data_IF_859793909097
#
_entry.id   IF_859793909097
#
_cell.length_a   1.000
_cell.length_b   1.000
_cell.length_c   1.000
_cell.angle_alpha   90.00
_cell.angle_beta   90.00
_cell.angle_gamma   90.00
#
_symmetry.space_group_name_H-M   'P 1'
#
loop_
_entity.id
_entity.type
_entity.pdbx_description
1 polymer ?
#
# COMPACT_ATOMS: atom_id res chain seq x y z
N UNK A 1 -17.03 -3.72 3.74
CA UNK A 1 -17.42 -3.43 2.48
C UNK A 1 -16.68 -1.78 2.06
N UNK A 2 -15.81 -1.92 0.99
CA UNK A 2 -15.31 -0.42 0.84
C UNK A 2 -15.99 0.67 0.52
N UNK A 3 -16.09 1.78 0.42
CA UNK A 3 -16.73 2.82 -0.40
C UNK A 3 -16.09 3.51 -1.30
N UNK A 4 -15.90 3.38 -2.18
CA UNK A 4 -15.07 4.36 -3.29
C UNK A 4 -15.86 5.81 -3.84
N UNK A 5 -17.08 6.14 -3.07
CA UNK A 5 -17.61 7.15 -2.70
C UNK A 5 -16.88 8.28 -1.82
N UNK A 6 -16.25 7.56 -1.16
CA UNK A 6 -15.07 8.88 -0.21
C UNK A 6 -13.84 9.49 -0.67
N UNK A 7 -13.72 8.69 -2.30
CA UNK A 7 -12.45 9.62 -3.48
C UNK A 7 -13.13 10.58 -3.96
N UNK A 8 -12.05 12.06 -4.20
CA UNK A 8 -12.39 12.62 -5.28
C UNK A 8 -13.03 12.15 -6.21
N UNK A 9 -14.08 13.53 -6.82
CA UNK A 9 -14.67 13.48 -7.78
C UNK A 9 -13.89 13.27 -9.09
N UNK A 10 -12.57 14.13 -9.06
CA UNK A 10 -11.69 14.82 -10.30
C UNK A 10 -11.19 13.15 -10.79
N UNK A 11 -11.04 12.14 -10.11
CA UNK A 11 -10.55 10.84 -10.22
C UNK A 11 -8.77 10.44 -9.46
N UNK A 12 -8.09 12.27 -9.54
CA UNK A 12 -6.67 11.87 -9.11
C UNK A 12 -6.54 11.28 -7.59
N UNK A 13 -6.98 10.94 -7.03
CA UNK A 13 -6.89 10.17 -5.39
C UNK A 13 -6.92 8.51 -6.04
N UNK A 14 -8.08 8.16 -6.64
CA UNK A 14 -8.51 6.91 -7.64
C UNK A 14 -6.95 6.58 -8.52
N UNK A 15 -6.64 7.70 -9.30
CA UNK A 15 -5.42 7.02 -9.76
C UNK A 15 -4.34 6.90 -9.05
N UNK A 16 -4.28 7.56 -8.03
CA UNK A 16 -2.66 7.48 -7.09
C UNK A 16 -3.36 6.21 -6.10
N UNK A 17 -4.56 6.02 -6.04
CA UNK A 17 -4.37 4.67 -5.10
C UNK A 17 -4.32 3.38 -5.81
N UNK A 18 -4.55 3.05 -7.48
CA UNK A 18 -4.12 2.07 -8.27
C UNK A 18 -2.42 2.20 -8.55
N UNK A 19 -2.13 3.45 -8.55
CA UNK A 19 -0.59 3.14 -8.80
C UNK A 19 0.34 3.01 -7.35
N UNK A 20 -0.29 3.32 -6.36
CA UNK A 20 0.11 2.70 -4.83
C UNK A 20 -0.17 0.45 -5.23
N UNK A 21 -1.43 0.67 -5.14
CA UNK A 21 -1.43 -0.37 -5.18
C UNK A 21 -0.52 -1.59 -5.74
N UNK A 22 -0.39 -1.15 -7.38
CA UNK A 22 0.52 -1.39 -8.26
C UNK A 22 2.51 -1.59 -8.08
N UNK A 23 2.57 -0.36 -7.20
CA UNK A 23 3.71 -0.71 -6.90
C UNK A 23 4.21 -1.69 -5.23
N UNK A 24 2.63 -1.62 -4.29
CA UNK A 24 3.13 -2.62 -3.38
C UNK A 24 2.79 -3.90 -3.95
N UNK A 25 2.37 -4.25 -4.96
CA UNK A 25 2.06 -5.41 -5.61
C UNK A 25 3.65 -6.12 -6.21
N UNK A 26 4.68 -5.01 -6.43
CA UNK A 26 6.10 -5.25 -6.78
C UNK A 26 6.14 -4.89 -8.32
N UNK A 27 5.46 -3.89 -9.15
CA UNK A 27 5.15 -4.15 -10.30
C UNK A 27 6.08 -2.04 -10.61
N UNK A 28 6.82 -1.75 -11.45
CA UNK A 28 6.94 -0.14 -11.39
C UNK A 28 6.49 0.72 -12.54
N UNK A 29 5.74 1.59 -11.70
CA UNK A 29 4.88 2.65 -12.59
C UNK A 29 5.33 3.34 -12.52
N UNK A 30 4.98 4.35 -13.86
CA UNK A 30 5.05 5.73 -14.15
C UNK A 30 4.16 6.50 -14.65
N UNK A 31 4.15 8.04 -14.01
CA UNK A 31 3.25 8.76 -14.70
C UNK A 31 3.11 9.16 -16.24
N UNK A 32 2.25 9.05 -16.79
CA UNK A 32 2.42 9.46 -18.31
C UNK A 32 2.76 10.96 -18.62
N UNK A 33 2.71 11.84 -17.48
CA UNK A 33 2.91 13.32 -17.50
C UNK A 33 1.29 14.13 -17.54
N UNK A 34 1.21 15.10 -17.17
CA UNK A 34 0.51 15.98 -16.98
C UNK A 34 0.15 16.81 -18.07
N UNK A 35 -1.21 16.37 -18.63
CA UNK A 35 -1.52 17.49 -20.02
C UNK A 35 -2.71 16.79 -20.57
N UNK A 36 -3.54 17.61 -21.61
CA UNK A 36 -4.42 17.35 -22.12
C UNK A 36 -4.36 16.32 -23.30
N UNK A 37 -4.43 14.87 -22.54
CA UNK A 37 -3.81 14.11 -22.93
C UNK A 37 -4.63 12.51 -23.25
N UNK A 38 -5.46 12.04 -24.15
CA UNK A 38 -6.14 11.06 -24.63
C UNK A 38 -6.60 10.15 -23.97
N UNK A 39 -6.76 10.21 -22.65
CA UNK A 39 -7.26 9.27 -21.68
C UNK A 39 -5.94 8.34 -20.86
N UNK A 40 -4.79 8.73 -20.64
CA UNK A 40 -3.83 8.22 -20.65
C UNK A 40 -3.69 8.54 -18.90
N UNK A 41 -3.93 7.52 -18.08
CA UNK A 41 -2.93 7.56 -16.17
C UNK A 41 -1.93 6.63 -16.00
N UNK A 42 -1.85 5.71 -16.14
CA UNK A 42 -0.62 5.31 -16.12
C UNK A 42 0.32 4.19 -16.71
N UNK A 43 1.38 4.00 -16.74
CA UNK A 43 2.23 2.81 -17.48
C UNK A 43 3.22 1.99 -16.19
N UNK A 44 2.33 0.76 -16.71
CA UNK A 44 2.89 -0.13 -15.83
C UNK A 44 4.42 -1.24 -16.32
N UNK A 45 5.21 -1.58 -16.10
CA UNK A 45 5.45 -2.72 -16.17
C UNK A 45 5.77 -3.74 -15.21
N UNK A 46 5.14 -4.67 -15.65
CA UNK A 46 5.02 -6.05 -15.07
C UNK A 46 6.68 -7.25 -15.56
N UNK A 47 7.67 -6.87 -14.56
CA UNK A 47 8.91 -8.08 -14.93
C UNK A 47 8.63 -9.68 -14.25
N UNK A 48 8.63 -10.85 -15.06
CA UNK A 48 8.54 -11.95 -14.54
C UNK A 48 9.88 -12.38 -14.36
N UNK A 49 10.02 -12.94 -13.50
CA UNK A 49 11.84 -13.65 -13.70
C UNK A 49 11.30 -15.18 -14.04
N UNK A 50 11.58 -15.73 -15.43
CA UNK A 50 11.62 -17.43 -15.03
C UNK A 50 13.18 -17.75 -15.04
N UNK A 51 13.64 -18.96 -14.79
CA UNK A 51 14.42 -19.83 -14.74
C UNK A 51 14.66 -19.74 -15.90
N UNK A 52 13.35 -19.99 -17.48
CA UNK A 52 14.00 -20.05 -18.75
C UNK A 52 14.23 -18.90 -19.35
N UNK A 53 13.40 -17.58 -18.98
CA UNK A 53 13.44 -16.29 -19.53
C UNK A 53 12.84 -15.16 -18.46
N UNK A 54 13.60 -14.40 -18.84
CA UNK A 54 13.36 -13.17 -17.45
C UNK A 54 11.79 -12.36 -19.58
N UNK A 55 10.96 -12.52 -19.02
CA UNK A 55 9.87 -11.44 -19.68
C UNK A 55 9.25 -10.25 -18.73
N UNK A 56 8.98 -9.10 -19.80
CA UNK A 56 8.66 -7.84 -19.25
C UNK A 56 7.56 -7.69 -20.69
N UNK A 57 6.72 -7.09 -19.77
CA UNK A 57 4.98 -6.75 -20.44
C UNK A 57 5.46 -5.17 -19.86
N UNK A 58 4.97 -4.43 -20.85
CA UNK A 58 4.62 -3.43 -20.36
C UNK A 58 2.99 -2.81 -21.01
N UNK A 59 2.15 -2.19 -19.64
CA UNK A 59 0.93 -1.91 -19.83
C UNK A 59 0.86 -0.54 -19.70
N UNK A 60 -0.58 -0.29 -20.26
CA UNK A 60 -1.60 0.88 -20.52
C UNK A 60 -2.34 0.68 -19.09
N UNK A 61 -2.58 1.17 -18.46
CA UNK A 61 -3.58 1.30 -17.23
C UNK A 61 -4.39 2.64 -17.37
N UNK A 62 -5.82 2.36 -17.63
CA UNK A 62 -6.73 3.57 -17.52
C UNK A 62 -7.62 3.34 -16.38
N UNK A 63 -7.80 4.13 -15.50
CA UNK A 63 -8.46 4.68 -14.42
C UNK A 63 -9.45 5.33 -14.93
N UNK A 64 -10.90 4.97 -14.10
CA UNK A 64 -12.08 5.92 -14.46
C UNK A 64 -12.89 5.17 -13.03
N UNK A 65 -12.74 6.82 -12.65
CA UNK A 65 -13.85 7.21 -11.55
C UNK A 65 -15.36 7.07 -11.29
N UNK A 66 -16.12 6.50 -11.22
CA UNK A 66 -17.51 7.25 -11.85
C UNK A 66 -18.22 6.63 -10.12
N UNK A 67 -17.62 6.39 -9.00
CA UNK A 67 -18.48 6.02 -7.80
C UNK A 67 -19.85 6.62 -7.51
N UNK A 68 -19.16 7.91 -7.79
CA UNK A 68 -20.14 9.43 -7.17
C UNK A 68 -21.27 8.98 -7.97
N UNK A 69 -21.50 8.85 -9.20
CA UNK A 69 -22.39 9.21 -10.42
C UNK A 69 -22.78 7.49 -10.29
N UNK A 70 -22.78 5.99 -9.64
CA UNK A 70 -22.86 4.77 -9.76
C UNK A 70 -22.91 4.38 -11.10
N UNK A 71 -22.49 5.17 -12.12
CA UNK A 71 -22.61 4.55 -13.45
C UNK A 71 -21.82 3.90 -13.94
N UNK A 72 -22.45 3.06 -15.07
CA UNK A 72 -21.07 1.37 -15.99
C UNK A 72 -20.05 2.58 -16.24
N UNK A 73 -19.16 1.97 -16.92
CA UNK A 73 -18.24 2.72 -17.63
C UNK A 73 -18.38 1.89 -19.23
N UNK A 74 -18.67 3.25 -20.20
CA UNK A 74 -19.33 3.18 -21.03
C UNK A 74 -18.10 3.32 -22.45
N UNK A 75 -18.83 2.79 -23.30
CA UNK A 75 -17.47 2.69 -24.47
C UNK A 75 -16.89 4.17 -24.98
N UNK A 76 -17.42 5.21 -24.91
CA UNK A 76 -16.90 6.86 -24.95
C UNK A 76 -16.04 6.95 -24.08
N UNK A 77 -16.21 6.39 -22.50
CA UNK A 77 -14.81 6.77 -21.76
C UNK A 77 -13.78 6.35 -22.01
N UNK A 78 -13.79 5.23 -22.99
CA UNK A 78 -12.03 4.44 -23.00
C UNK A 78 -11.48 5.07 -24.27
N UNK A 79 -11.67 6.10 -24.83
CA UNK A 79 -11.16 6.31 -26.20
C UNK A 79 -10.96 5.25 -27.15
N UNK A 80 -9.37 5.43 -27.77
CA UNK A 80 -8.89 4.64 -28.90
C UNK A 80 -8.32 3.25 -28.34
N UNK A 81 -8.53 2.28 -27.64
CA UNK A 81 -8.02 1.49 -26.95
C UNK A 81 -5.84 1.26 -28.15
N UNK A 82 -6.42 0.41 -28.91
CA UNK A 82 -5.62 -0.03 -29.95
C UNK A 82 -4.17 0.99 -30.12
N UNK A 83 -5.02 2.27 -30.37
CA UNK A 83 -4.19 3.11 -30.88
C UNK A 83 -3.12 3.83 -29.67
N UNK A 84 -3.71 3.81 -28.34
CA UNK A 84 -3.09 4.55 -27.35
C UNK A 84 -2.15 3.27 -27.07
N UNK A 85 -2.54 2.34 -26.97
CA UNK A 85 -1.37 0.84 -26.77
C UNK A 85 -0.35 0.93 -27.72
N UNK A 86 -0.17 1.30 -29.20
CA UNK A 86 0.92 1.52 -30.01
C UNK A 86 1.23 2.42 -30.05
N UNK A 87 0.64 3.90 -29.79
CA UNK A 87 1.44 4.93 -29.36
C UNK A 87 2.07 4.95 -27.90
N UNK A 88 2.18 3.89 -26.95
CA UNK A 88 3.03 3.82 -26.30
C UNK A 88 3.87 2.61 -25.92
N UNK A 89 3.98 1.47 -27.00
CA UNK A 89 4.79 0.41 -26.83
C UNK A 89 4.18 -0.47 -26.02
N UNK A 90 2.89 -0.40 -25.63
CA UNK A 90 2.16 -1.44 -24.59
C UNK A 90 2.26 -2.50 -25.46
N UNK A 91 2.17 -3.65 -24.61
CA UNK A 91 2.15 -5.24 -24.68
C UNK A 91 0.60 -5.14 -23.99
N UNK A 92 0.07 -4.73 -23.50
CA UNK A 92 -1.18 -4.91 -22.32
C UNK A 92 -1.90 -3.47 -22.35
N UNK A 93 -3.36 -3.63 -22.19
CA UNK A 93 -4.45 -2.38 -21.42
C UNK A 93 -4.86 -3.12 -20.31
N UNK A 94 -4.98 -2.65 -19.49
CA UNK A 94 -5.82 -2.18 -18.04
C UNK A 94 -6.65 -1.04 -17.86
N UNK A 95 -7.82 -1.53 -17.94
CA UNK A 95 -8.92 -0.78 -17.01
C UNK A 95 -9.20 -1.00 -15.39
N UNK A 96 -9.44 0.09 -14.90
CA UNK A 96 -9.66 0.33 -13.46
C UNK A 96 -10.77 0.77 -13.22
N UNK A 97 -11.75 1.04 -12.42
CA UNK A 97 -12.96 1.36 -12.37
C UNK A 97 -13.38 1.28 -11.09
N UNK A 98 -14.10 1.84 -10.12
CA UNK A 98 -14.76 2.39 -8.93
C UNK A 98 -15.58 1.67 -9.13
N UNK A 99 -16.46 1.36 -10.23
CA UNK A 99 -17.90 0.61 -10.77
C UNK A 99 -17.65 -0.76 -11.42
N UNK A 100 -18.12 -0.56 -12.21
CA UNK A 100 -18.59 -1.68 -13.02
C UNK A 100 -18.13 -1.60 -15.05
N UNK A 101 -17.55 -2.31 -15.81
CA UNK A 101 -17.69 -1.77 -17.26
C UNK A 101 -19.22 -2.30 -17.47
N UNK A 102 -19.66 -1.77 -18.72
CA UNK A 102 -20.56 -1.85 -19.28
C UNK A 102 -20.60 -3.69 -20.04
N UNK A 103 -21.42 -3.81 -20.65
CA UNK A 103 -21.26 -5.14 -21.37
C UNK A 103 -20.20 -4.72 -23.06
N UNK A 104 -20.86 -3.78 -23.60
CA UNK A 104 -20.21 -3.20 -24.66
C UNK A 104 -18.37 -3.19 -24.54
N UNK A 105 -18.37 -2.47 -23.35
CA UNK A 105 -17.04 -2.47 -22.87
C UNK A 105 -16.02 -3.96 -22.84
N UNK A 106 -16.10 -4.58 -22.04
CA UNK A 106 -15.77 -5.85 -21.95
C UNK A 106 -16.19 -6.70 -23.44
N UNK A 107 -17.29 -6.99 -24.26
CA UNK A 107 -17.06 -7.33 -25.69
C UNK A 107 -15.61 -6.19 -26.32
N UNK A 108 -15.28 -5.25 -26.31
CA UNK A 108 -14.46 -4.31 -26.56
C UNK A 108 -12.77 -4.92 -26.42
N UNK A 109 -12.60 -5.22 -25.06
CA UNK A 109 -11.52 -5.72 -24.51
C UNK A 109 -11.40 -7.08 -24.57
N UNK A 110 -12.39 -7.62 -24.77
CA UNK A 110 -12.29 -8.94 -25.58
C UNK A 110 -12.10 -9.30 -27.16
N UNK A 111 -12.58 -8.58 -27.83
CA UNK A 111 -12.64 -8.05 -29.18
C UNK A 111 -10.67 -7.53 -29.66
N UNK A 112 -10.69 -6.82 -28.96
CA UNK A 112 -8.84 -5.95 -28.93
C UNK A 112 -8.02 -7.70 -28.63
N UNK A 113 -7.94 -7.85 -27.58
CA UNK A 113 -7.32 -9.59 -26.84
C UNK A 113 -7.44 -10.76 -28.18
N UNK A 114 -8.36 -10.73 -28.87
CA UNK A 114 -9.02 -11.77 -29.23
C UNK A 114 -8.10 -11.83 -30.87
N UNK A 115 -7.70 -10.17 -31.07
CA UNK A 115 -6.82 -9.78 -32.48
C UNK A 115 -5.32 -10.11 -32.03
N UNK A 116 -5.58 -11.41 -33.36
CA UNK A 116 -3.58 -11.57 -33.54
C UNK A 116 -2.79 -10.45 -34.19
N UNK A 117 -3.66 -9.52 -35.17
CA UNK A 117 -2.70 -8.38 -35.63
C UNK A 117 -2.12 -7.59 -34.77
N UNK A 118 -2.89 -7.05 -33.47
CA UNK A 118 -2.42 -6.23 -31.76
C UNK A 118 -1.76 -6.74 -30.79
N UNK A 119 -1.81 -8.13 -31.11
CA UNK A 119 -1.15 -8.90 -30.08
C UNK A 119 -1.55 -8.37 -28.96
N UNK A 120 -1.96 -7.74 -28.10
CA UNK A 120 -2.14 -6.80 -26.62
C UNK A 120 -3.14 -7.89 -26.02
N UNK A 121 -2.69 -7.70 -24.83
CA UNK A 121 -3.22 -8.34 -23.46
C UNK A 121 -4.71 -7.35 -22.90
N UNK A 122 -5.66 -7.47 -22.35
CA UNK A 122 -6.25 -6.53 -21.79
C UNK A 122 -7.16 -7.23 -20.40
N UNK A 123 -7.25 -6.34 -19.56
CA UNK A 123 -7.56 -6.92 -18.17
C UNK A 123 -9.06 -6.00 -17.80
N UNK A 124 -9.13 -5.87 -16.88
CA UNK A 124 -10.10 -5.29 -15.86
C UNK A 124 -10.32 -5.56 -14.80
N UNK A 125 -9.67 -4.46 -14.02
CA UNK A 125 -9.96 -4.49 -12.31
C UNK A 125 -11.40 -3.37 -12.86
N UNK A 126 -12.60 -4.41 -11.67
CA UNK A 126 -14.00 -3.32 -11.34
C UNK A 126 -13.88 -3.05 -10.01
N UNK A 127 -14.89 -2.93 -9.59
CA UNK A 127 -14.63 -2.39 -8.08
C UNK A 127 -14.91 -3.57 -7.03
N UNK A 128 -15.82 -5.18 -7.54
CA UNK A 128 -15.13 -6.49 -6.69
C UNK A 128 -13.73 -6.52 -6.93
N UNK A 129 -13.34 -6.35 -8.18
CA UNK A 129 -12.03 -6.81 -8.01
C UNK A 129 -11.24 -6.08 -7.13
N UNK A 130 -11.13 -4.83 -7.19
CA UNK A 130 -10.12 -3.81 -6.06
C UNK A 130 -11.22 -4.10 -4.95
N UNK A 131 -11.72 -4.06 -4.43
CA UNK A 131 -12.06 -4.57 -3.26
C UNK A 131 -11.40 -5.60 -2.26
N UNK A 132 -11.40 -6.64 -3.12
CA UNK A 132 -11.06 -7.99 -2.88
C UNK A 132 -9.66 -8.20 -2.81
N UNK A 133 -8.56 -7.12 -3.69
CA UNK A 133 -7.34 -6.83 -3.85
C UNK A 133 -7.08 -5.86 -2.67
N UNK A 134 -7.54 -4.39 -2.39
CA UNK A 134 -7.62 -4.16 -1.14
C UNK A 134 -7.68 -5.05 -0.36
N UNK A 135 -8.47 -5.78 -0.02
CA UNK A 135 -9.03 -6.74 1.25
C UNK A 135 -8.42 -7.27 2.01
N UNK A 136 -6.59 -7.31 0.95
CA UNK A 136 -5.37 -8.27 1.59
C UNK A 136 -4.55 -7.69 2.09
N UNK A 137 -3.57 -8.95 3.22
CA UNK A 137 -2.64 -7.82 4.01
C UNK A 137 -1.95 -6.48 3.35
N UNK A 138 -1.26 -6.99 2.39
CA UNK A 138 -0.69 -5.89 1.65
C UNK A 138 -0.83 -4.63 1.03
N UNK A 139 -2.32 -4.47 0.82
CA UNK A 139 -2.88 -3.60 -0.10
C UNK A 139 -3.73 -2.81 1.47
N UNK A 140 -4.70 -3.29 1.94
CA UNK A 140 -4.89 -2.68 3.36
C UNK A 140 -4.63 -1.46 3.60
N UNK A 141 -3.64 -1.58 4.09
CA UNK A 141 -2.98 -0.23 4.27
C UNK A 141 -3.13 1.18 3.50
N UNK A 142 -3.56 1.02 2.23
CA UNK A 142 -3.57 1.65 1.37
C UNK A 142 -5.20 1.97 1.05
N UNK A 143 -5.73 0.66 1.08
CA UNK A 143 -7.47 0.90 1.51
C UNK A 143 -7.87 1.93 2.65
N UNK A 144 -6.73 1.60 3.85
CA UNK A 144 -6.85 2.95 5.33
C UNK A 144 -6.64 4.25 4.65
N UNK A 145 -5.87 4.56 3.85
CA UNK A 145 -5.40 5.98 3.39
C UNK A 145 -6.32 6.90 2.43
N UNK A 146 -6.93 5.76 1.28
CA UNK A 146 -7.94 5.90 0.48
C UNK A 146 -9.17 6.13 0.64
N UNK A 147 -9.54 5.19 1.72
CA UNK A 147 -10.96 4.95 2.16
C UNK A 147 -10.98 4.98 3.31
N UNK A 148 -10.51 5.55 4.37
CA UNK A 148 -10.64 5.71 5.48
C UNK A 148 -11.96 5.61 6.84
N UNK A 149 -12.84 6.01 5.90
CA UNK A 149 -14.33 5.73 6.78
C UNK A 149 -14.97 4.23 6.93
N UNK A 150 -14.89 3.65 5.48
CA UNK A 150 -14.89 2.83 5.02
C UNK A 150 -14.59 0.78 5.44
N UNK A 151 -12.61 1.75 5.05
CA UNK A 151 -11.46 1.21 5.69
C UNK A 151 -11.24 0.98 7.42
N UNK A 152 -12.42 0.93 7.96
CA UNK A 152 -11.90 1.10 9.60
C UNK A 152 -11.81 -0.32 10.51
N UNK A 153 -11.01 -0.16 11.26
CA UNK A 153 -10.65 -1.50 12.49
C UNK A 153 -9.31 -2.03 12.12
N UNK A 154 -9.34 -3.30 12.68
CA UNK A 154 -8.26 -4.21 13.00
C UNK A 154 -8.32 -5.42 11.58
N UNK A 155 -7.44 -5.14 10.92
CA UNK A 155 -7.01 -6.54 10.00
C UNK A 155 -6.15 -7.20 9.81
N UNK A 156 -6.08 -8.36 10.69
CA UNK A 156 -5.26 -9.29 10.86
C UNK A 156 -5.09 -10.73 9.89
N UNK A 157 -3.63 -10.58 9.63
CA UNK A 157 -3.55 -12.03 8.41
C UNK A 157 -2.71 -12.67 8.82
N UNK A 158 -2.70 -14.23 9.12
CA UNK A 158 -1.70 -14.74 9.81
C UNK A 158 -0.73 -14.96 8.68
N UNK A 159 0.56 -14.65 8.92
CA UNK A 159 1.34 -15.46 8.17
C UNK A 159 1.54 -16.36 7.45
N UNK A 160 2.52 -17.35 6.76
CA UNK A 160 3.02 -18.74 6.78
C UNK A 160 3.57 -19.68 8.04
N UNK A 161 4.42 -18.42 8.74
CA UNK A 161 4.36 -18.78 10.21
C UNK A 161 3.96 -18.72 11.19
N UNK A 162 3.94 -19.41 11.89
CA UNK A 162 3.26 -19.81 13.57
C UNK A 162 3.33 -18.50 13.95
N UNK A 163 3.00 -18.02 14.67
CA UNK A 163 2.87 -16.75 15.58
C UNK A 163 3.15 -15.39 15.61
N UNK A 164 3.46 -14.99 13.93
CA UNK A 164 3.60 -14.12 13.33
C UNK A 164 1.90 -13.79 12.27
N UNK A 165 1.64 -12.21 12.70
CA UNK A 165 0.98 -12.00 11.58
C UNK A 165 1.26 -10.77 11.05
N UNK A 166 0.61 -10.12 9.73
CA UNK A 166 0.83 -9.16 9.94
C UNK A 166 -0.90 -8.30 9.60
N UNK A 167 -0.29 -7.07 10.58
CA UNK A 167 -1.39 -6.05 10.92
C UNK A 167 -1.56 -5.12 10.27
N UNK A 168 -3.24 -4.62 9.98
CA UNK A 168 -3.17 -3.30 9.50
C UNK A 168 -4.43 -2.44 10.34
N UNK A 169 -3.58 -1.39 10.90
CA UNK A 169 -4.76 -0.46 12.00
C UNK A 169 -4.83 0.62 11.60
N UNK A 170 -5.89 1.99 11.36
CA UNK A 170 -5.20 3.33 11.06
C UNK A 170 -4.45 3.71 10.41
N UNK A 171 -4.23 3.31 8.80
CA UNK A 171 -3.21 3.30 8.25
C UNK A 171 -1.83 2.61 8.86
N UNK A 172 -1.68 1.85 9.72
CA UNK A 172 -0.40 1.54 9.75
C UNK A 172 -0.32 -0.08 8.98
N UNK A 173 0.71 -0.18 8.45
CA UNK A 173 1.31 -1.67 8.09
C UNK A 173 2.47 -2.13 8.92
N UNK A 174 1.86 -3.19 10.07
CA UNK A 174 3.10 -3.30 11.02
C UNK A 174 2.76 -5.26 10.76
N UNK A 175 4.26 -5.69 12.09
CA UNK A 175 3.85 -7.41 12.27
C UNK A 175 3.79 -7.37 13.85
N UNK A 176 2.63 -8.80 13.82
CA UNK A 176 2.65 -9.03 15.45
C UNK A 176 3.30 -10.25 15.76
N UNK A 177 4.14 -10.42 16.53
CA UNK A 177 4.88 -11.45 16.52
C UNK A 177 4.83 -11.99 18.25
N UNK A 178 4.55 -13.37 18.27
CA UNK A 178 4.68 -14.06 19.80
C UNK A 178 5.94 -15.02 19.74
N UNK A 179 6.83 -15.15 20.61
CA UNK A 179 7.74 -15.87 20.72
C UNK A 179 6.94 -16.88 20.67
N UNK A 180 6.23 -17.68 21.75
CA UNK A 180 5.45 -18.57 21.45
C UNK A 180 3.89 -18.39 22.03
N UNK A 181 3.25 -19.25 21.24
CA UNK A 181 1.42 -18.60 21.59
C UNK A 181 0.59 -18.38 20.01
N UNK A 182 -0.05 -18.84 20.07
CA UNK A 182 -1.12 -18.36 18.69
C UNK A 182 -2.56 -17.00 19.13
N UNK A 183 -2.40 -16.69 20.11
CA UNK A 183 -3.13 -15.65 20.36
C UNK A 183 -2.75 -14.64 19.82
N UNK A 184 -3.20 -13.48 18.79
CA UNK A 184 -2.67 -12.03 18.65
C UNK A 184 -3.57 -11.03 19.26
N UNK A 185 -5.38 -11.79 19.29
CA UNK A 185 -5.89 -10.78 19.78
C UNK A 185 -5.50 -10.12 21.21
N UNK A 186 -4.98 -10.82 22.08
CA UNK A 186 -4.77 -10.54 23.53
C UNK A 186 -4.03 -9.34 23.50
N UNK A 187 -3.13 -8.72 22.38
CA UNK A 187 -2.19 -7.77 22.49
C UNK A 187 -3.19 -6.27 22.06
N UNK A 188 -4.28 -6.81 21.50
CA UNK A 188 -4.47 -5.20 20.77
C UNK A 188 -4.66 -3.86 21.03
N UNK A 189 -5.12 -3.88 22.55
CA UNK A 189 -5.45 -3.25 23.25
C UNK A 189 -3.99 -2.48 23.51
N UNK A 190 -3.03 -3.40 24.09
CA UNK A 190 -2.09 -2.68 24.33
C UNK A 190 -1.46 -1.85 22.60
N UNK A 191 -1.48 -2.29 22.06
CA UNK A 191 -0.99 -1.99 20.72
C UNK A 191 -1.97 -0.35 20.48
N UNK A 192 -2.99 -0.67 20.31
CA UNK A 192 -3.91 0.55 19.98
C UNK A 192 -3.25 1.52 21.17
N UNK A 193 -3.22 1.74 22.56
CA UNK A 193 -2.67 2.79 23.32
C UNK A 193 -1.52 3.07 23.16
N UNK A 194 -0.23 1.88 22.72
CA UNK A 194 0.74 2.40 22.02
C UNK A 194 1.04 3.71 20.54
N UNK A 195 -0.08 3.06 19.73
CA UNK A 195 -0.32 3.41 18.44
C UNK A 195 -0.88 5.25 18.70
N UNK A 196 -1.96 5.29 19.78
CA UNK A 196 -2.15 6.91 20.48
C UNK A 196 -0.81 7.16 20.88
N UNK A 197 0.00 6.89 21.50
CA UNK A 197 0.84 7.63 22.08
C UNK A 197 2.24 7.76 20.91
N UNK A 198 1.97 6.91 19.88
CA UNK A 198 3.21 7.25 18.69
C UNK A 198 2.51 8.57 17.90
N UNK A 199 1.11 8.93 17.37
CA UNK A 199 0.50 9.90 16.85
C UNK A 199 0.23 10.65 17.60
N UNK A 200 0.46 11.06 19.40
CA UNK A 200 0.26 11.86 19.97
C UNK A 200 1.79 12.33 19.62
N UNK A 201 2.70 11.99 19.68
CA UNK A 201 4.02 12.78 19.68
C UNK A 201 4.10 12.95 18.17
N UNK A 202 4.06 12.42 16.87
CA UNK A 202 3.91 12.80 16.09
C UNK A 202 3.14 14.60 15.36
N UNK A 203 2.09 14.26 16.13
CA UNK A 203 1.40 15.28 16.03
C UNK A 203 1.60 16.70 17.46
N UNK A 204 2.19 16.13 18.32
CA UNK A 204 2.11 17.64 19.13
C UNK A 204 3.48 17.78 19.82
N UNK A 205 4.27 17.16 19.33
CA UNK A 205 5.88 16.97 19.50
C UNK A 205 6.94 17.14 18.29
N UNK A 206 6.54 16.85 16.92
CA UNK A 206 7.19 16.99 16.48
C UNK A 206 6.73 17.76 14.99
N UNK A 207 7.95 18.59 14.20
CA UNK A 207 7.75 19.61 13.27
C UNK A 207 6.82 19.03 12.21
N UNK A 208 6.25 19.89 11.46
CA UNK A 208 5.59 19.76 10.34
C UNK A 208 6.58 18.74 9.38
N UNK A 209 5.57 17.38 9.13
CA UNK A 209 5.78 16.56 8.22
C UNK A 209 6.70 15.37 8.89
N UNK A 210 7.23 15.65 10.32
CA UNK A 210 7.76 14.92 10.89
C UNK A 210 6.64 13.51 11.45
N UNK A 211 6.54 12.54 11.99
CA UNK A 211 5.82 11.14 11.92
C UNK A 211 6.70 9.76 12.86
N UNK A 212 6.11 9.43 13.79
CA UNK A 212 6.45 7.80 13.66
C UNK A 212 5.77 6.84 13.15
N UNK A 213 6.63 5.84 12.42
CA UNK A 213 5.76 4.83 12.44
C UNK A 213 5.68 3.24 12.77
N UNK A 214 4.94 2.60 13.38
CA UNK A 214 5.23 1.63 14.04
C UNK A 214 5.51 0.48 12.75
N UNK A 215 6.25 -0.51 13.29
CA UNK A 215 6.85 -1.82 11.60
C UNK A 215 6.54 -2.59 12.61
N UNK A 216 6.58 -3.57 13.65
CA UNK A 216 6.57 -4.54 14.72
C UNK A 216 6.27 -4.57 16.33
N UNK A 217 5.54 -5.40 16.12
CA UNK A 217 5.24 -5.95 18.02
C UNK A 217 5.98 -7.21 18.41
N UNK A 218 6.99 -7.54 19.00
CA UNK A 218 7.27 -8.82 19.77
C UNK A 218 7.02 -8.90 20.64
N UNK A 219 6.30 -9.96 20.99
CA UNK A 219 5.86 -10.60 22.32
C UNK A 219 6.69 -11.63 23.05
N UNK A 220 7.61 -11.41 23.76
CA UNK A 220 8.20 -12.48 24.75
C UNK A 220 7.40 -13.15 26.20
N UNK A 221 6.48 -14.25 25.62
CA UNK A 221 5.94 -14.87 26.92
C UNK A 221 6.53 -15.10 28.32
N UNK A 222 7.83 -15.07 28.15
CA UNK A 222 8.44 -15.97 29.13
C UNK A 222 8.95 -14.68 30.24
N UNK A 223 9.11 -13.09 29.86
CA UNK A 223 9.88 -12.02 30.40
C UNK A 223 7.66 -11.40 30.63
N UNK A 224 7.11 -11.70 29.79
CA UNK A 224 6.08 -10.58 29.63
C UNK A 224 6.37 -9.51 29.03
N UNK A 225 7.30 -9.24 28.34
CA UNK A 225 7.57 -7.96 27.89
C UNK A 225 7.40 -8.08 26.40
N UNK A 226 6.89 -6.92 25.87
CA UNK A 226 6.79 -5.86 24.73
C UNK A 226 8.34 -5.97 24.10
N UNK A 227 8.61 -5.74 22.48
CA UNK A 227 9.62 -5.05 21.84
C UNK A 227 8.91 -4.42 20.94
N UNK A 228 8.60 -3.18 21.21
CA UNK A 228 7.85 -2.04 19.77
C UNK A 228 9.20 -2.35 18.76
N UNK A 229 8.93 -1.95 17.25
CA UNK A 229 9.88 -1.68 16.68
C UNK A 229 9.03 -0.45 16.30
N UNK A 230 9.39 0.72 16.28
CA UNK A 230 9.16 1.86 15.30
C UNK A 230 10.71 2.80 14.53
N UNK A 231 9.82 3.32 13.43
CA UNK A 231 10.53 4.19 13.18
C UNK A 231 10.41 5.72 13.16
N UNK A 232 11.41 6.48 13.12
CA UNK A 232 11.13 8.17 13.53
C UNK A 232 11.40 8.64 12.19
N UNK A 233 10.52 9.54 11.37
CA UNK A 233 10.55 9.59 9.95
C UNK A 233 10.44 11.25 9.68
N UNK A 234 11.72 11.57 9.35
CA UNK A 234 11.68 13.30 8.83
C UNK A 234 12.23 13.24 7.28
N UNK A 235 11.90 14.66 7.10
CA UNK A 235 12.18 15.00 5.68
C UNK A 235 13.77 15.33 5.72
N UNK A 236 14.33 14.40 4.27
CA UNK A 236 15.59 14.73 3.58
C UNK A 236 16.49 15.91 4.11
N UNK A 237 15.83 17.30 4.16
CA UNK A 237 15.89 18.43 4.01
C UNK A 237 15.90 18.95 5.82
N UNK A 238 15.49 18.26 6.45
CA UNK A 238 15.15 18.74 7.89
C UNK A 238 15.82 17.85 8.92
N UNK A 239 16.40 18.34 9.70
CA UNK A 239 17.20 17.60 11.03
C UNK A 239 16.08 16.68 12.00
N UNK A 240 16.68 15.47 12.25
CA UNK A 240 15.88 14.74 13.76
C UNK A 240 16.06 15.46 14.37
N UNK A 241 14.65 15.33 15.16
CA UNK A 241 14.66 15.95 16.89
C UNK A 241 15.18 15.35 16.94
N UNK A 242 15.53 14.06 17.64
CA UNK A 242 16.53 13.62 18.26
C UNK A 242 16.93 11.96 17.85
N UNK A 243 18.54 11.43 18.64
CA UNK A 243 18.52 10.67 17.81
C UNK A 243 17.68 8.94 18.18
N UNK A 244 18.27 7.93 18.03
CA UNK A 244 17.48 6.45 17.90
C UNK A 244 17.28 6.58 19.26
N UNK A 245 18.91 6.35 20.48
CA UNK A 245 18.57 6.09 21.90
C UNK A 245 17.99 6.83 22.75
N UNK A 246 18.07 7.80 21.81
CA UNK A 246 17.09 9.04 22.73
C UNK A 246 15.44 9.13 23.10
N UNK A 247 15.23 8.56 21.61
CA UNK A 247 13.80 8.19 21.39
C UNK A 247 13.11 7.19 22.10
N UNK A 248 14.43 6.29 22.81
CA UNK A 248 14.36 4.83 23.47
C UNK A 248 14.23 5.17 24.52
N UNK A 249 14.86 6.60 25.63
CA UNK A 249 14.80 6.86 26.64
C UNK A 249 13.34 7.66 27.03
N UNK A 250 13.04 8.45 25.84
CA UNK A 250 11.43 9.54 26.07
C UNK A 250 10.90 8.04 25.95
N UNK A 251 10.89 7.07 25.21
CA UNK A 251 9.76 6.38 24.93
C UNK A 251 9.52 5.46 26.41
N UNK A 252 10.80 4.91 26.93
CA UNK A 252 10.42 4.34 28.41
C UNK A 252 9.64 4.70 28.96
N UNK A 253 8.71 4.04 29.70
CA UNK A 253 7.38 3.85 30.33
C UNK A 253 7.33 2.99 30.93
N UNK A 254 6.54 1.88 30.49
CA UNK A 254 6.04 0.44 31.40
C UNK A 254 7.23 -0.33 31.24
N UNK A 255 7.74 -0.60 32.43
CA UNK A 255 8.33 -1.37 32.50
C UNK A 255 8.53 -2.69 31.46
N UNK A 256 7.91 -3.24 31.24
CA UNK A 256 7.80 -4.24 30.48
C UNK A 256 7.57 -3.99 28.16
N UNK A 257 7.34 -2.91 28.46
CA UNK A 257 7.49 -2.55 27.25
C UNK A 257 9.04 -1.45 26.79
N UNK A 258 9.41 -2.33 25.79
CA UNK A 258 10.63 -1.78 25.25
C UNK A 258 10.65 -0.75 23.94
N UNK A 259 11.21 -0.41 23.22
CA UNK A 259 11.51 0.35 22.05
C UNK A 259 12.76 -0.33 20.78
N UNK A 260 12.54 -0.10 20.14
CA UNK A 260 13.50 -0.61 19.05
C UNK A 260 13.31 1.47 18.14
N UNK A 261 14.52 1.97 18.36
CA UNK A 261 14.01 3.02 17.39
C UNK A 261 14.52 3.66 16.02
N UNK A 262 14.58 3.61 14.82
CA UNK A 262 15.35 3.89 13.58
C UNK A 262 15.05 4.60 13.43
N UNK A 263 15.88 6.17 13.42
CA UNK A 263 15.62 7.70 12.26
C UNK A 263 15.97 7.53 11.20
N UNK A 264 14.55 7.97 10.28
CA UNK A 264 15.24 7.74 8.53
C UNK A 264 14.69 9.00 8.17
N UNK A 265 15.69 9.72 7.14
CA UNK A 265 15.20 10.40 6.61
C UNK A 265 13.84 9.84 5.28
N UNK A 266 13.04 11.05 4.55
CA UNK A 266 12.79 10.65 2.90
C UNK A 266 12.44 11.41 2.38
N UNK A 267 12.01 11.31 0.90
CA UNK A 267 12.02 12.63 -0.06
C UNK A 267 10.50 12.77 -0.47
N UNK A 268 9.47 12.63 0.01
CA UNK A 268 7.91 12.76 -0.40
C UNK A 268 8.19 13.05 -2.10
N UNK A 269 8.81 13.67 -2.63
CA UNK A 269 8.24 13.70 -3.83
C UNK A 269 9.40 12.68 -5.09
N UNK A 270 9.69 11.59 -4.05
CA UNK A 270 10.41 10.13 -4.47
C UNK A 270 9.70 9.71 -5.28
N UNK A 271 9.83 9.09 -6.92
CA UNK A 271 8.98 7.61 -6.90
C UNK A 271 8.56 6.70 -6.14
N UNK A 272 9.59 6.56 -4.56
CA UNK A 272 10.28 5.81 -4.49
C UNK A 272 9.56 5.59 -2.97
N UNK A 273 9.01 6.62 -2.67
CA UNK A 273 8.31 7.22 -1.27
C UNK A 273 6.67 6.54 -1.00
N UNK A 274 7.09 5.76 -0.37
CA UNK A 274 5.72 4.71 0.46
C UNK A 274 6.39 5.12 2.23
N UNK A 275 5.67 5.52 3.31
CA UNK A 275 5.78 5.30 4.70
C UNK A 275 6.46 3.53 5.19
N UNK A 276 5.85 3.41 4.31
CA UNK A 276 5.36 1.88 4.59
C UNK A 276 6.48 0.88 3.48
N UNK A 277 7.64 1.39 2.90
CA UNK A 277 8.25 0.89 2.14
C UNK A 277 8.99 -0.44 2.48
N UNK A 278 8.69 -1.75 1.64
CA UNK A 278 9.18 -3.05 1.93
C UNK A 278 10.38 -3.09 2.13
N UNK A 279 11.22 -2.31 2.06
CA UNK A 279 12.96 -2.20 2.75
C UNK A 279 12.77 -2.21 4.23
N UNK A 280 12.01 -1.04 4.86
CA UNK A 280 12.19 -0.67 6.36
C UNK A 280 11.39 -1.86 7.22
N UNK A 281 11.03 -3.11 6.15
CA UNK A 281 10.92 -4.24 7.06
C UNK A 281 11.86 -5.56 6.75
N UNK A 282 11.86 -5.76 5.32
CA UNK A 282 12.76 -7.05 4.85
C UNK A 282 13.80 -6.97 5.42
N UNK A 283 15.05 -5.36 5.77
CA UNK A 283 16.16 -5.52 6.30
C UNK A 283 15.94 -6.06 7.55
N UNK A 284 15.13 -5.87 8.26
CA UNK A 284 15.24 -6.07 9.83
C UNK A 284 13.63 -7.64 10.48
N UNK A 285 13.40 -8.35 9.47
CA UNK A 285 12.22 -9.32 9.53
C UNK A 285 13.17 -10.12 10.58
N UNK A 286 13.63 -10.60 10.42
CA UNK A 286 14.72 -11.61 11.00
C UNK A 286 15.07 -10.96 12.54
N UNK A 287 14.92 -9.59 13.01
CA UNK A 287 15.18 -9.24 13.99
C UNK A 287 13.41 -8.71 14.98
N UNK A 288 12.56 -8.71 14.15
CA UNK A 288 11.18 -8.42 14.53
C UNK A 288 10.78 -10.23 15.23
N UNK A 289 11.22 -11.08 14.34
CA UNK A 289 10.76 -12.36 14.59
C UNK A 289 11.65 -13.04 15.75
N UNK A 290 12.83 -12.31 16.19
CA UNK A 290 13.23 -12.66 17.16
C UNK A 290 13.12 -11.92 18.51
N UNK A 291 12.76 -11.21 18.52
CA UNK A 291 13.16 -10.10 19.79
C UNK A 291 14.42 -9.53 19.63
N UNK A 292 15.04 -9.15 18.68
CA UNK A 292 15.95 -8.60 18.87
C UNK A 292 16.04 -6.94 18.19
N UNK A 293 16.91 -6.04 19.25
CA UNK A 293 16.78 -4.54 18.89
C UNK A 293 17.39 -4.14 17.41
N UNK A 294 17.54 -3.20 16.90
CA UNK A 294 17.63 -2.88 15.25
C UNK A 294 18.87 -2.27 15.39
#
# INVERSE_FOLDING_TARGET
MLDFTELSEDGIEFEQMIREMLFALGYKVFWSGAGADGGKDLICFEEHKSIFASCKRKWLVQCKHKAISGRAVGVGDLGDIVGACRHHQCDGYLLATTTYPSSAVISRLEGVAADPRDNLTTGCWDAVELERMLSTAELWGIAQRYLPESATGWKIYASERPNHWTANYRGYYFHIVNRIGSECMAHLPLIDDELNRLEWLSREKFPEKHFMRLRSIYFDDKSGCYTLYADYMHPFDSKPVMGNEEFEKELEGEWNVHYSIKVRDYLEFSDHYDPDHYDFYDEHMGKFLLGLSR
#
